data_IF_808970079637
#
_entry.id   IF_808970079637
#
_cell.length_a   1.000
_cell.length_b   1.000
_cell.length_c   1.000
_cell.angle_alpha   90.00
_cell.angle_beta   90.00
_cell.angle_gamma   90.00
#
_symmetry.space_group_name_H-M   'P 1'
#
loop_
_entity.id
_entity.type
_entity.pdbx_description
1 polymer ?
#
# COMPACT_ATOMS: atom_id res chain seq x y z
N UNK A 1 -1.30 1.67 -0.62
CA UNK A 1 -1.24 2.91 -0.03
C UNK A 1 -2.44 2.89 1.62
N UNK A 2 -2.57 3.91 2.29
CA UNK A 2 -3.05 3.81 3.60
C UNK A 2 -4.38 5.42 3.31
N UNK A 3 -5.39 5.23 3.59
CA UNK A 3 -6.22 6.16 3.35
C UNK A 3 -7.54 5.70 4.29
N UNK A 4 -8.67 6.75 4.78
CA UNK A 4 -9.75 6.34 5.30
C UNK A 4 -10.90 6.38 4.47
N UNK A 5 -10.71 6.45 2.78
CA UNK A 5 -11.48 6.25 1.99
C UNK A 5 -11.17 5.30 1.26
N UNK A 6 -11.01 4.68 0.96
CA UNK A 6 -10.40 3.67 0.09
C UNK A 6 -11.78 3.40 -1.19
N UNK A 7 -12.93 4.40 -0.73
CA UNK A 7 -14.02 4.00 -2.48
C UNK A 7 -13.68 5.34 -2.97
N UNK A 8 -13.67 6.50 -2.34
CA UNK A 8 -12.89 7.62 -3.54
C UNK A 8 -11.86 7.76 -3.47
N UNK A 9 -10.33 7.03 -2.82
CA UNK A 9 -9.07 6.86 -3.87
C UNK A 9 -9.36 5.70 -5.17
N UNK A 10 -10.34 5.10 -5.05
CA UNK A 10 -10.62 4.07 -5.74
C UNK A 10 -10.99 4.45 -7.63
N UNK A 11 -11.96 5.86 -7.41
CA UNK A 11 -12.51 6.14 -8.27
C UNK A 11 -11.57 7.67 -8.57
N UNK A 12 -10.87 7.97 -7.42
CA UNK A 12 -9.51 9.06 -8.01
C UNK A 12 -8.49 8.41 -8.87
N UNK A 13 -8.11 7.70 -8.42
CA UNK A 13 -7.19 6.97 -9.25
C UNK A 13 -7.68 6.18 -10.92
N UNK A 14 -9.16 5.60 -10.66
CA UNK A 14 -9.26 5.76 -11.91
C UNK A 14 -9.86 6.51 -13.04
N UNK A 15 -10.37 7.76 -12.60
CA UNK A 15 -10.25 8.65 -13.28
C UNK A 15 -9.16 9.56 -13.99
N UNK A 16 -8.24 9.69 -12.71
CA UNK A 16 -6.56 10.44 -13.19
C UNK A 16 -6.14 9.20 -13.96
N UNK A 17 -5.64 8.54 -13.85
CA UNK A 17 -4.97 7.35 -14.57
C UNK A 17 -5.27 6.38 -15.35
N UNK A 18 -6.99 6.05 -15.04
CA UNK A 18 -7.14 4.88 -15.58
C UNK A 18 -7.11 3.37 -15.01
N UNK A 19 -6.50 3.39 -13.90
CA UNK A 19 -6.10 2.31 -13.02
C UNK A 19 -7.33 1.42 -12.66
N UNK A 20 -6.96 0.33 -12.79
CA UNK A 20 -8.92 -0.57 -11.98
C UNK A 20 -7.91 -1.03 -11.10
N UNK A 21 -9.41 -1.27 -10.40
CA UNK A 21 -9.41 -1.70 -9.04
C UNK A 21 -9.66 -3.65 -9.22
N UNK A 22 -8.90 -4.44 -8.21
CA UNK A 22 -9.70 -5.78 -7.80
C UNK A 22 -10.33 -5.99 -6.46
N UNK A 23 -11.50 -6.57 -6.54
CA UNK A 23 -11.82 -6.59 -4.90
C UNK A 23 -11.64 -7.95 -4.48
N UNK A 24 -10.90 -8.22 -3.43
CA UNK A 24 -10.38 -9.64 -2.46
C UNK A 24 -11.35 -9.35 -1.57
N UNK A 25 -12.05 -10.62 -1.66
CA UNK A 25 -12.84 -11.01 -0.39
C UNK A 25 -13.06 -12.18 0.11
N UNK A 26 -13.13 -11.98 1.31
CA UNK A 26 -13.03 -13.16 1.98
C UNK A 26 -14.28 -13.33 3.34
N UNK A 27 -14.53 -14.63 2.98
CA UNK A 27 -16.05 -14.59 4.14
C UNK A 27 -17.29 -13.46 3.46
N UNK A 28 -17.07 -13.03 2.20
CA UNK A 28 -18.30 -11.92 2.49
C UNK A 28 -17.97 -10.77 2.64
N UNK A 29 -16.59 -10.52 2.81
CA UNK A 29 -16.24 -9.22 3.61
C UNK A 29 -15.24 -8.68 2.52
N UNK A 30 -14.97 -7.05 2.15
CA UNK A 30 -13.46 -6.78 1.92
C UNK A 30 -12.30 -7.10 2.55
N UNK A 31 -11.35 -7.50 2.68
CA UNK A 31 -10.13 -7.68 3.08
C UNK A 31 -8.74 -7.29 2.51
N UNK A 32 -8.81 -6.48 0.72
CA UNK A 32 -8.22 -6.36 0.41
C UNK A 32 -8.61 -5.71 -1.10
N UNK A 33 -8.03 -4.62 -1.36
CA UNK A 33 -8.25 -4.12 -2.82
C UNK A 33 -6.44 -3.80 -3.70
N UNK A 34 -6.75 -4.42 -4.16
CA UNK A 34 -5.43 -4.33 -5.39
C UNK A 34 -6.00 -3.53 -7.08
N UNK A 35 -5.24 -2.59 -6.92
CA UNK A 35 -5.10 -2.02 -7.32
C UNK A 35 -3.83 -1.88 -9.17
N UNK A 36 -4.39 -2.02 -10.22
CA UNK A 36 -3.85 -2.28 -11.20
C UNK A 36 -3.58 -1.40 -12.15
N UNK A 37 -2.18 -1.23 -13.01
CA UNK A 37 -1.84 0.18 -14.04
C UNK A 37 -1.65 -1.23 -15.05
N UNK A 38 -2.73 -1.00 -16.13
CA UNK A 38 -2.21 -2.13 -17.16
C UNK A 38 -1.89 -3.67 -17.16
N UNK A 39 -2.83 -4.06 -16.55
CA UNK A 39 -2.68 -5.45 -15.84
C UNK A 39 -1.67 -5.51 -14.92
N UNK A 40 -0.47 -5.00 -14.54
CA UNK A 40 0.11 -4.72 -12.95
C UNK A 40 -0.07 -4.61 -12.14
N UNK A 41 -0.06 -5.51 -11.02
CA UNK A 41 0.01 -4.95 -9.67
C UNK A 41 0.81 -3.10 -9.44
N UNK A 42 -0.03 -2.35 -9.08
CA UNK A 42 0.70 -1.08 -8.90
C UNK A 42 0.74 -0.29 -7.15
N UNK A 43 -0.36 -0.60 -6.86
CA UNK A 43 -0.75 -0.59 -5.31
C UNK A 43 -2.07 -1.49 -4.80
N UNK A 44 -1.91 -1.52 -3.55
CA UNK A 44 -3.25 -2.18 -2.62
C UNK A 44 -3.56 -1.35 -1.43
N UNK A 45 -4.60 -1.63 -1.27
CA UNK A 45 -5.33 -1.13 -0.04
C UNK A 45 -6.14 -2.15 1.15
N UNK A 46 -5.70 -2.08 2.00
CA UNK A 46 -6.73 -2.37 3.35
C UNK A 46 -7.90 -1.88 3.98
N UNK A 47 -9.12 -2.85 4.16
CA UNK A 47 -10.07 -2.09 4.34
C UNK A 47 -10.27 -1.26 5.55
N UNK A 48 -10.03 -1.65 6.32
CA UNK A 48 -9.18 -1.06 7.67
C UNK A 48 -8.20 -1.63 8.72
N UNK A 49 -7.82 -0.66 9.19
CA UNK A 49 -7.26 -0.85 10.97
C UNK A 49 -6.18 0.00 11.42
N UNK A 50 -5.52 0.22 10.49
CA UNK A 50 -3.94 0.31 11.10
C UNK A 50 -3.70 2.04 10.31
N UNK A 51 -4.30 2.62 9.91
CA UNK A 51 -4.22 4.10 10.16
C UNK A 51 -3.76 4.08 11.94
N UNK A 52 -2.62 4.31 12.67
CA UNK A 52 -2.56 4.72 13.33
C UNK A 52 -3.34 6.37 13.65
N UNK A 53 -4.11 6.74 14.68
CA UNK A 53 -5.18 7.44 15.14
C UNK A 53 -4.61 8.72 14.41
N UNK A 54 -5.17 9.57 13.77
CA UNK A 54 -4.77 11.04 13.27
C UNK A 54 -3.96 11.25 12.21
N UNK A 55 -3.02 9.64 11.51
CA UNK A 55 -1.63 9.83 10.86
C UNK A 55 -2.86 10.37 9.26
N UNK A 56 -2.15 11.13 8.87
CA UNK A 56 -2.47 11.54 7.31
C UNK A 56 -2.65 10.42 6.16
N UNK A 57 -3.28 10.11 5.45
CA UNK A 57 -3.24 9.37 4.30
C UNK A 57 -1.71 9.63 3.23
N UNK A 58 -1.41 8.35 2.82
CA UNK A 58 0.05 8.46 3.04
C UNK A 58 0.14 6.74 1.86
N UNK A 59 1.82 7.05 0.64
CA UNK A 59 2.25 5.56 0.38
C UNK A 59 3.09 5.18 1.00
N UNK A 60 2.96 3.55 1.22
CA UNK A 60 3.91 3.30 1.38
C UNK A 60 4.42 2.59 0.10
N UNK A 61 5.54 2.59 -0.30
CA UNK A 61 6.22 2.31 -1.10
C UNK A 61 7.25 0.92 -0.93
N UNK A 62 6.93 0.37 -1.78
CA UNK A 62 7.62 -1.44 -1.73
C UNK A 62 8.25 -1.15 -2.85
N UNK A 63 9.84 -2.21 -2.66
CA UNK A 63 11.25 -2.27 -3.79
C UNK A 63 11.38 -3.50 -3.14
N UNK A 64 11.23 -4.44 -4.52
CA UNK A 64 12.00 -5.71 -4.18
C UNK A 64 13.52 -5.45 -4.30
N UNK A 65 14.13 -6.12 -3.26
CA UNK A 65 15.44 -6.00 -3.53
C UNK A 65 15.67 -7.71 -3.15
N UNK A 66 17.51 -7.89 -3.15
CA UNK A 66 18.09 -9.36 -3.80
C UNK A 66 18.11 -9.82 -2.22
N UNK A 67 18.38 -8.90 -0.89
CA UNK A 67 17.97 -9.47 0.03
C UNK A 67 17.64 -8.14 1.24
N UNK A 68 16.61 -8.53 2.32
CA UNK A 68 15.65 -7.58 2.70
C UNK A 68 16.89 -7.05 3.94
N UNK A 69 18.08 -8.33 4.21
CA UNK A 69 18.72 -7.76 5.93
C UNK A 69 19.67 -7.61 5.26
N UNK A 70 20.15 -7.21 4.04
CA UNK A 70 21.26 -6.71 3.67
C UNK A 70 21.02 -5.27 3.12
N UNK A 71 19.85 -4.96 3.24
CA UNK A 71 19.26 -3.24 2.89
C UNK A 71 19.00 -3.22 3.86
N UNK A 72 18.40 -3.94 5.05
CA UNK A 72 18.16 -3.17 6.14
C UNK A 72 19.81 -2.97 7.20
N UNK A 73 20.69 -3.48 6.87
CA UNK A 73 21.87 -3.25 7.47
C UNK A 73 22.51 -1.60 6.66
N UNK A 74 22.58 -1.72 5.01
CA UNK A 74 22.75 -0.43 4.72
C UNK A 74 22.29 0.25 5.51
N UNK A 75 20.70 0.23 5.65
CA UNK A 75 20.27 1.71 5.80
C UNK A 75 20.53 1.89 7.19
N UNK A 76 20.99 1.13 8.31
CA UNK A 76 21.57 1.59 9.53
C UNK A 76 22.91 2.40 9.46
N UNK A 77 23.38 1.66 8.53
CA UNK A 77 25.39 2.43 8.19
C UNK A 77 25.12 3.86 7.74
N UNK A 78 23.81 3.99 7.12
CA UNK A 78 23.68 5.22 6.52
C UNK A 78 22.69 6.54 7.38
N UNK A 79 22.90 6.20 8.98
CA UNK A 79 22.16 6.72 10.06
C UNK A 79 20.27 6.81 9.78
N UNK A 80 19.90 5.95 8.78
CA UNK A 80 18.45 5.22 8.95
C UNK A 80 17.77 4.50 9.98
N UNK A 81 17.02 4.65 10.01
CA UNK A 81 16.21 3.82 11.21
C UNK A 81 15.58 2.74 10.22
N UNK A 82 15.60 1.45 10.89
CA UNK A 82 14.48 0.02 10.58
C UNK A 82 13.62 -0.10 11.78
N UNK A 83 12.42 0.10 10.69
CA UNK A 83 10.82 -0.25 12.04
C UNK A 83 11.11 -1.57 12.18
N UNK A 84 10.77 -1.73 13.46
CA UNK A 84 10.39 -3.32 13.65
C UNK A 84 9.14 -3.38 14.52
N UNK A 85 8.36 -4.08 14.61
CA UNK A 85 7.06 -4.56 15.02
C UNK A 85 7.17 -4.68 16.47
#
# INVERSE_FOLDING_TARGET
MATTDPAGARIFYSELFGWEAELIEADGKLVYVNTKNAGSQNEGNMPTAEQRDGAPPYWLAYFTVSSCDGVAAKVRGLDGEVLTV
#
